data_IF_897847481487
#
_entry.id   IF_897847481487
#
_cell.length_a   1.000
_cell.length_b   1.000
_cell.length_c   1.000
_cell.angle_alpha   90.00
_cell.angle_beta   90.00
_cell.angle_gamma   90.00
#
_symmetry.space_group_name_H-M   'P 1'
#
loop_
_entity.id
_entity.type
_entity.pdbx_description
1 polymer ?
#
# COMPACT_ATOMS: atom_id res chain seq x y z
N UNK A 1 -26.16 25.93 12.25
CA UNK A 1 -25.33 26.69 13.29
C UNK A 1 -24.11 26.29 12.47
N UNK A 2 -23.53 27.78 11.83
CA UNK A 2 -21.62 27.25 11.31
C UNK A 2 -20.87 27.50 12.77
N UNK A 3 -20.35 26.51 12.36
CA UNK A 3 -19.27 26.43 13.63
C UNK A 3 -17.73 26.18 12.86
N UNK A 4 -17.07 27.18 13.13
CA UNK A 4 -15.85 27.62 12.37
C UNK A 4 -14.92 26.57 13.02
N UNK A 5 -13.99 26.09 11.80
CA UNK A 5 -12.63 25.34 11.48
C UNK A 5 -12.04 25.43 12.88
N UNK A 6 -11.09 24.06 13.26
CA UNK A 6 -10.53 24.58 14.95
C UNK A 6 -9.41 25.17 14.12
N UNK A 7 -8.64 25.81 14.82
CA UNK A 7 -7.25 26.52 14.85
C UNK A 7 -6.32 26.00 14.58
N UNK A 8 -5.09 26.47 14.39
CA UNK A 8 -4.05 25.68 14.77
C UNK A 8 -3.05 25.64 16.28
N UNK A 9 -3.25 24.85 17.31
CA UNK A 9 -2.96 25.17 18.15
C UNK A 9 -2.80 24.22 19.12
N UNK A 10 -1.50 24.23 20.22
CA UNK A 10 -1.54 23.04 20.93
C UNK A 10 -2.50 23.21 22.21
N UNK A 11 -2.70 22.30 22.54
CA UNK A 11 -3.75 22.00 23.79
C UNK A 11 -3.71 22.96 24.79
N UNK A 12 -2.23 22.56 25.41
CA UNK A 12 -1.77 23.36 26.65
C UNK A 12 -1.51 25.13 26.27
N UNK A 13 -1.72 25.85 24.92
CA UNK A 13 -1.91 26.92 24.91
C UNK A 13 -3.79 27.62 24.84
N UNK A 14 -4.60 26.61 24.72
CA UNK A 14 -5.68 26.62 24.73
C UNK A 14 -6.43 26.57 26.49
N UNK A 15 -6.59 28.42 27.18
CA UNK A 15 -6.98 28.52 28.27
C UNK A 15 -8.29 29.34 28.08
N UNK A 16 -9.43 29.17 29.30
CA UNK A 16 -10.34 29.87 29.45
C UNK A 16 -10.28 31.65 28.88
N UNK A 17 -11.49 32.03 27.83
CA UNK A 17 -11.64 33.36 28.11
C UNK A 17 -10.35 34.11 26.65
N UNK A 18 -9.29 33.06 26.47
CA UNK A 18 -8.53 33.51 25.40
C UNK A 18 -8.90 33.80 24.15
N UNK A 19 -8.75 34.65 23.42
CA UNK A 19 -8.78 34.84 21.68
C UNK A 19 -7.47 35.10 20.62
N UNK A 20 -7.92 34.19 20.18
CA UNK A 20 -6.41 34.66 18.96
C UNK A 20 -5.41 33.17 18.95
N UNK A 21 -5.53 32.09 19.91
CA UNK A 21 -4.43 31.40 20.62
C UNK A 21 -3.65 30.68 18.72
N UNK A 22 -5.36 30.65 17.60
CA UNK A 22 -4.20 29.80 16.79
C UNK A 22 -2.83 30.52 16.10
N UNK A 23 -1.80 29.79 15.68
CA UNK A 23 -0.69 29.79 15.38
C UNK A 23 -0.80 30.03 13.85
N UNK A 24 0.24 30.56 12.95
CA UNK A 24 0.63 29.93 11.79
C UNK A 24 0.35 28.82 11.30
N UNK A 25 -0.10 28.16 9.89
CA UNK A 25 -0.06 26.60 9.76
C UNK A 25 1.32 26.42 9.21
N UNK A 26 2.18 27.23 8.87
CA UNK A 26 3.50 26.92 9.13
C UNK A 26 4.36 26.44 10.28
N UNK A 27 3.55 26.77 11.16
CA UNK A 27 4.07 26.21 12.83
C UNK A 27 3.19 24.88 13.36
N UNK A 28 4.21 24.04 13.55
CA UNK A 28 3.93 22.79 13.95
C UNK A 28 3.16 23.01 14.81
N UNK A 29 1.94 22.50 15.36
CA UNK A 29 1.24 21.96 16.67
C UNK A 29 0.46 20.47 16.69
N UNK A 30 0.16 20.24 17.65
CA UNK A 30 -0.72 18.92 17.89
C UNK A 30 -1.91 19.21 17.09
N UNK A 31 -2.20 20.27 16.53
CA UNK A 31 -3.58 20.27 15.64
C UNK A 31 -3.28 20.22 14.28
N UNK A 32 -1.68 20.15 13.89
CA UNK A 32 -1.29 20.19 12.28
C UNK A 32 -1.82 19.42 11.48
N UNK A 33 -1.57 18.17 12.09
CA UNK A 33 -2.13 16.45 11.22
C UNK A 33 -3.54 16.71 10.68
N UNK A 34 -4.46 17.13 12.00
CA UNK A 34 -5.52 16.93 12.04
C UNK A 34 -6.47 18.47 11.01
N UNK A 35 -5.68 19.12 10.76
CA UNK A 35 -5.82 20.34 10.28
C UNK A 35 -5.90 19.75 8.48
N UNK A 36 -4.85 18.62 8.36
CA UNK A 36 -4.38 18.43 7.18
C UNK A 36 -5.68 17.22 6.80
N UNK A 37 -5.96 16.46 8.11
CA UNK A 37 -6.88 16.07 7.43
C UNK A 37 -8.47 16.12 7.25
N UNK A 38 -8.59 17.19 7.84
CA UNK A 38 -9.64 17.69 7.66
C UNK A 38 -9.99 18.62 6.27
N UNK A 39 -9.00 19.24 5.43
CA UNK A 39 -8.77 19.23 4.06
C UNK A 39 -9.00 18.33 3.57
N UNK A 40 -8.11 17.19 3.49
CA UNK A 40 -8.35 15.91 2.72
C UNK A 40 -9.95 15.57 2.89
N UNK A 41 -10.34 15.09 3.70
CA UNK A 41 -11.97 14.66 4.06
C UNK A 41 -12.91 15.68 3.12
N UNK A 42 -12.75 17.31 3.12
CA UNK A 42 -13.04 18.13 2.27
C UNK A 42 -13.27 17.78 1.03
N UNK A 43 -11.99 17.56 0.62
CA UNK A 43 -11.54 17.32 -1.14
C UNK A 43 -11.79 15.84 -1.16
N UNK A 44 -12.07 14.86 -0.05
CA UNK A 44 -13.08 13.40 -0.98
C UNK A 44 -14.34 14.02 -0.81
N UNK A 45 -14.65 14.73 -0.48
CA UNK A 45 -16.42 15.00 -0.07
C UNK A 45 -16.30 15.67 -1.71
N UNK A 46 -15.33 16.65 -2.32
CA UNK A 46 -15.70 17.42 -3.29
C UNK A 46 -15.92 16.43 -4.44
N UNK A 47 -15.13 15.43 -4.41
CA UNK A 47 -14.75 14.33 -5.63
C UNK A 47 -16.49 13.34 -5.57
N UNK A 48 -16.83 13.40 -4.23
CA UNK A 48 -18.42 12.26 -3.89
C UNK A 48 -19.13 12.88 -4.62
N UNK A 49 -19.11 14.54 -4.34
CA UNK A 49 -20.27 14.94 -4.56
C UNK A 49 -20.18 15.53 -5.95
N UNK A 50 -19.37 15.52 -6.73
CA UNK A 50 -19.01 15.65 -8.28
C UNK A 50 -19.50 14.69 -9.23
N UNK A 51 -19.77 13.12 -8.45
CA UNK A 51 -19.62 11.67 -8.97
C UNK A 51 -21.24 12.31 -9.79
N UNK A 52 -21.70 11.70 -11.07
CA UNK A 52 -22.93 11.99 -11.31
C UNK A 52 -23.96 10.57 -10.83
N UNK A 53 -24.94 11.00 -10.17
CA UNK A 53 -25.73 9.71 -9.93
C UNK A 53 -26.61 9.31 -10.83
N UNK A 54 -26.06 8.38 -10.96
CA UNK A 54 -26.79 7.09 -11.53
C UNK A 54 -25.90 6.65 -13.10
N UNK A 55 -25.15 6.91 -12.87
CA UNK A 55 -23.59 6.51 -13.82
C UNK A 55 -23.80 4.76 -13.45
N UNK A 56 -24.70 3.67 -14.36
CA UNK A 56 -24.11 2.28 -14.05
C UNK A 56 -23.12 2.00 -14.54
N UNK A 57 -22.96 0.96 -13.64
CA UNK A 57 -21.44 0.37 -13.39
C UNK A 57 -20.94 -0.54 -14.40
N UNK A 58 -21.26 -0.26 -15.52
CA UNK A 58 -20.94 -0.87 -16.65
C UNK A 58 -19.42 -0.16 -17.93
N UNK A 59 -19.62 0.93 -17.43
CA UNK A 59 -18.22 2.12 -17.79
C UNK A 59 -17.72 2.23 -16.96
N UNK A 60 -16.37 1.90 -16.40
CA UNK A 60 -15.40 2.27 -15.37
C UNK A 60 -15.25 3.71 -15.36
N UNK A 61 -15.12 3.94 -14.25
CA UNK A 61 -14.24 5.03 -14.32
C UNK A 61 -13.63 6.31 -15.30
N UNK A 62 -14.11 7.22 -15.45
CA UNK A 62 -13.77 8.09 -16.92
C UNK A 62 -11.93 8.19 -16.49
N UNK A 63 -11.13 7.69 -17.59
CA UNK A 63 -9.62 7.90 -17.59
C UNK A 63 -9.29 9.39 -17.34
N UNK A 64 -10.07 10.35 -17.84
CA UNK A 64 -9.63 11.74 -17.50
C UNK A 64 -10.41 12.18 -15.85
N UNK A 65 -11.15 11.82 -15.56
CA UNK A 65 -11.64 12.04 -14.34
C UNK A 65 -10.49 11.23 -13.39
N UNK A 66 -9.79 9.97 -13.38
CA UNK A 66 -9.01 9.55 -12.75
C UNK A 66 -7.54 10.64 -12.62
N UNK A 67 -7.31 11.07 -13.74
CA UNK A 67 -6.39 11.98 -13.68
C UNK A 67 -6.32 13.48 -13.32
N UNK A 68 -7.35 13.76 -13.16
CA UNK A 68 -7.89 14.79 -12.52
C UNK A 68 -7.82 14.82 -10.87
N UNK A 69 -8.56 13.87 -10.51
CA UNK A 69 -8.06 13.36 -8.63
C UNK A 69 -6.76 13.28 -8.49
N UNK A 70 -6.24 12.62 -9.18
CA UNK A 70 -4.69 12.23 -9.04
C UNK A 70 -3.92 13.60 -9.24
N UNK A 71 -4.55 14.81 -10.21
CA UNK A 71 -3.85 16.13 -10.03
C UNK A 71 -4.16 16.53 -8.80
N UNK A 72 -5.54 16.80 -7.96
CA UNK A 72 -5.61 17.02 -6.96
C UNK A 72 -4.80 16.85 -6.11
N UNK A 73 -4.77 15.43 -5.65
CA UNK A 73 -3.89 14.41 -4.78
C UNK A 73 -2.40 15.26 -4.60
N UNK A 74 -2.09 15.39 -6.34
CA UNK A 74 -0.56 16.30 -6.13
C UNK A 74 -0.16 17.34 -5.49
N UNK A 75 -1.48 18.39 -5.72
CA UNK A 75 -1.28 19.50 -5.54
C UNK A 75 -1.57 19.96 -3.80
N UNK A 76 -2.44 18.61 -3.46
CA UNK A 76 -2.32 18.36 -1.64
C UNK A 76 -1.15 18.28 -1.32
N UNK A 77 -0.49 17.35 -1.96
CA UNK A 77 0.31 16.96 -1.14
C UNK A 77 1.59 17.86 -1.32
N UNK A 78 1.77 18.75 -2.13
CA UNK A 78 2.70 20.00 -2.63
C UNK A 78 2.41 21.21 -1.71
N UNK A 79 1.11 21.22 -1.15
CA UNK A 79 0.46 21.95 -0.29
C UNK A 79 1.10 21.57 1.09
N UNK A 80 1.61 20.50 1.34
CA UNK A 80 1.61 20.44 2.53
C UNK A 80 2.68 21.08 3.35
N UNK A 81 2.43 21.74 5.02
CA UNK A 81 3.38 22.64 5.43
C UNK A 81 5.02 21.43 5.36
N UNK A 82 5.67 22.49 5.52
CA UNK A 82 6.77 21.96 5.23
C UNK A 82 7.80 20.80 6.01
N UNK A 83 7.30 20.95 7.29
CA UNK A 83 7.40 19.86 8.72
C UNK A 83 6.74 18.55 8.33
N UNK A 84 5.99 18.25 7.28
CA UNK A 84 5.15 17.21 7.35
C UNK A 84 5.68 16.87 5.63
N UNK A 85 7.10 17.46 5.10
CA UNK A 85 7.78 16.87 3.83
C UNK A 85 8.71 16.13 3.79
N UNK A 86 8.77 14.96 3.66
CA UNK A 86 9.91 13.58 3.18
C UNK A 86 11.29 14.62 3.08
N UNK A 87 11.65 16.05 2.41
CA UNK A 87 12.73 16.72 1.77
C UNK A 87 14.18 16.39 2.90
N UNK A 88 13.64 16.00 3.94
CA UNK A 88 14.39 16.44 5.46
C UNK A 88 14.42 15.42 6.54
N UNK A 89 15.92 15.10 6.55
CA UNK A 89 16.07 14.33 7.98
C UNK A 89 16.21 14.88 9.22
N UNK A 90 15.16 14.07 10.24
CA UNK A 90 15.31 14.62 11.56
C UNK A 90 16.43 14.54 12.64
N UNK A 91 17.62 13.94 12.45
CA UNK A 91 18.88 13.87 12.35
C UNK A 91 20.04 14.91 11.90
N UNK A 92 19.21 15.78 11.05
CA UNK A 92 19.95 17.13 10.71
C UNK A 92 19.87 18.34 11.23
N UNK A 93 18.46 18.34 11.81
CA UNK A 93 18.12 19.75 12.57
C UNK A 93 18.34 19.60 14.10
N UNK A 94 18.33 20.82 14.46
CA UNK A 94 18.35 21.27 15.79
C UNK A 94 18.04 20.25 16.74
N UNK A 95 18.29 19.83 17.90
CA UNK A 95 17.98 19.35 19.28
C UNK A 95 16.47 19.75 19.29
N UNK A 96 16.39 21.66 19.27
CA UNK A 96 15.46 22.20 19.66
C UNK A 96 14.26 22.51 18.68
N UNK A 97 14.87 22.43 17.47
CA UNK A 97 13.81 22.48 16.03
C UNK A 97 12.22 21.31 16.87
N UNK A 98 11.07 22.33 16.67
CA UNK A 98 9.86 21.41 16.75
C UNK A 98 9.29 20.20 15.84
N UNK A 99 10.20 20.39 14.51
CA UNK A 99 9.89 19.38 13.65
C UNK A 99 10.55 18.03 13.92
N UNK A 100 11.36 17.69 15.28
CA UNK A 100 12.00 16.98 15.77
C UNK A 100 10.65 16.02 17.42
N UNK A 101 9.56 16.58 17.26
CA UNK A 101 8.42 16.45 18.58
C UNK A 101 8.38 14.99 18.15
N UNK A 102 8.55 14.03 18.62
CA UNK A 102 7.50 12.54 18.00
C UNK A 102 6.01 12.37 17.38
N UNK A 103 5.44 13.27 17.95
CA UNK A 103 4.46 13.60 17.30
C UNK A 103 4.12 13.97 15.76
N UNK A 104 4.84 15.03 15.29
CA UNK A 104 5.53 15.74 14.12
C UNK A 104 5.88 14.53 13.41
N UNK A 105 7.18 13.93 13.42
CA UNK A 105 7.92 13.28 13.26
C UNK A 105 6.58 12.13 12.65
N UNK A 106 5.86 11.38 13.66
CA UNK A 106 4.85 9.99 13.17
C UNK A 106 3.96 10.71 12.28
N UNK A 107 3.36 11.82 12.31
CA UNK A 107 2.29 12.53 11.62
C UNK A 107 2.87 12.67 9.61
N UNK A 108 4.30 13.16 9.98
CA UNK A 108 4.83 13.27 9.02
C UNK A 108 4.88 12.07 8.42
N UNK A 109 5.08 11.02 8.83
CA UNK A 109 4.95 9.77 7.76
C UNK A 109 3.80 9.34 7.64
N UNK A 110 3.08 9.06 8.60
CA UNK A 110 1.21 8.55 8.59
C UNK A 110 0.62 9.29 6.86
N UNK A 111 1.05 10.94 7.09
CA UNK A 111 0.26 11.31 5.82
C UNK A 111 0.72 10.70 4.52
N UNK A 112 2.11 11.05 4.59
CA UNK A 112 3.11 10.70 3.27
C UNK A 112 2.71 8.91 2.74
N UNK A 113 2.54 7.93 4.13
CA UNK A 113 1.98 7.06 3.72
C UNK A 113 0.85 7.10 2.82
N UNK A 114 -0.21 7.24 3.39
CA UNK A 114 -1.71 7.32 3.11
C UNK A 114 -1.88 7.83 1.69
N UNK A 115 -0.93 9.41 1.77
CA UNK A 115 -1.55 9.65 0.41
C UNK A 115 -1.06 9.21 -0.97
N UNK A 116 0.18 8.58 -0.74
CA UNK A 116 0.68 7.57 -1.88
C UNK A 116 -0.20 6.40 -2.02
N UNK A 117 -0.44 5.72 -1.04
CA UNK A 117 -1.03 4.31 -1.10
C UNK A 117 -2.44 4.86 -1.62
N UNK A 118 -3.24 6.01 -1.54
CA UNK A 118 -4.69 6.10 -2.17
C UNK A 118 -3.85 6.61 -3.73
N UNK A 119 -2.76 7.12 -4.22
CA UNK A 119 -2.47 7.14 -5.31
C UNK A 119 -2.01 6.19 -5.87
N UNK A 120 -1.59 5.18 -5.78
CA UNK A 120 -1.39 3.74 -5.93
C UNK A 120 -2.90 3.33 -6.15
N UNK A 121 -3.82 2.99 -5.26
CA UNK A 121 -5.08 2.57 -5.15
C UNK A 121 -5.81 2.91 -6.96
N UNK A 122 -5.69 4.28 -6.80
CA UNK A 122 -6.79 5.55 -7.83
C UNK A 122 -6.14 4.87 -9.25
N UNK A 123 -4.55 4.27 -9.62
CA UNK A 123 -4.51 4.43 -10.23
C UNK A 123 -4.41 2.82 -10.75
N UNK A 124 -3.99 2.03 -9.78
CA UNK A 124 -4.22 0.58 -10.07
C UNK A 124 -4.51 -0.07 -10.79
N UNK A 125 -6.28 0.28 -11.45
CA UNK A 125 -7.30 -0.53 -12.38
C UNK A 125 -6.47 -0.28 -13.72
N UNK A 126 -5.52 0.61 -13.99
CA UNK A 126 -4.99 1.16 -15.66
C UNK A 126 -3.37 0.12 -15.53
N UNK A 127 -2.74 -0.15 -14.44
CA UNK A 127 -0.95 -0.61 -14.15
C UNK A 127 -1.45 -2.02 -15.14
N UNK A 128 -2.28 -2.60 -14.79
CA UNK A 128 -2.03 -3.79 -15.99
C UNK A 128 -2.50 -3.97 -17.39
N UNK A 129 -3.73 -2.66 -17.33
CA UNK A 129 -4.08 -2.12 -19.06
C UNK A 129 -2.98 -1.23 -19.46
N UNK A 130 -1.90 -0.90 -18.90
CA UNK A 130 -0.78 0.03 -20.02
C UNK A 130 0.39 -0.36 -20.20
N UNK A 131 0.17 -2.05 -20.31
CA UNK A 131 0.91 -3.01 -20.57
C UNK A 131 0.46 -3.49 -22.13
N UNK A 132 -0.87 -3.58 -22.23
CA UNK A 132 -1.57 -3.60 -24.20
C UNK A 132 -2.14 -2.14 -24.28
N UNK A 133 -2.08 -1.27 -23.72
CA UNK A 133 -2.58 0.20 -24.20
C UNK A 133 -2.07 1.43 -23.68
N UNK A 134 -0.83 2.16 -24.62
CA UNK A 134 0.29 3.05 -24.37
C UNK A 134 -0.98 4.27 -24.01
N UNK A 135 -2.53 4.47 -24.30
CA UNK A 135 -3.14 5.60 -23.38
C UNK A 135 -3.26 5.52 -21.88
N UNK A 136 -2.58 4.72 -21.26
CA UNK A 136 -2.64 4.29 -19.64
C UNK A 136 -0.95 4.61 -19.42
N UNK A 137 -0.59 5.21 -19.85
CA UNK A 137 1.14 5.47 -19.46
C UNK A 137 1.31 6.27 -18.55
N UNK A 138 0.56 7.13 -18.06
CA UNK A 138 0.52 8.26 -17.42
C UNK A 138 -0.15 7.36 -16.20
N UNK A 139 -1.16 6.37 -16.01
CA UNK A 139 -1.42 6.16 -14.65
C UNK A 139 -0.78 5.12 -14.68
N UNK A 140 0.22 4.08 -15.29
CA UNK A 140 1.40 3.47 -14.48
C UNK A 140 2.42 3.97 -14.29
N UNK A 141 3.25 5.21 -14.79
CA UNK A 141 4.29 6.05 -14.18
C UNK A 141 3.68 6.57 -12.56
N UNK A 142 2.58 7.32 -12.48
CA UNK A 142 2.03 8.00 -11.58
C UNK A 142 2.06 6.74 -10.04
N UNK A 143 1.43 5.41 -10.66
CA UNK A 143 0.87 4.48 -9.72
C UNK A 143 2.54 3.96 -9.21
N UNK A 144 3.53 3.68 -10.14
CA UNK A 144 4.80 3.29 -9.62
C UNK A 144 5.74 4.48 -8.95
N UNK A 145 5.61 5.54 -9.52
CA UNK A 145 6.00 6.68 -8.32
C UNK A 145 5.36 6.97 -6.95
N UNK A 146 4.16 6.53 -6.88
CA UNK A 146 3.14 6.76 -5.58
C UNK A 146 3.81 4.93 -4.96
N UNK A 147 4.08 4.40 -5.30
CA UNK A 147 4.44 2.89 -4.98
C UNK A 147 5.83 2.86 -4.80
N UNK A 148 7.23 3.69 -4.99
CA UNK A 148 8.10 3.73 -4.93
C UNK A 148 8.35 5.00 -3.59
N UNK A 149 7.29 6.10 -3.21
CA UNK A 149 7.15 7.30 -2.71
C UNK A 149 6.95 6.08 -0.88
N UNK A 150 6.05 5.12 -1.24
CA UNK A 150 5.61 4.38 -0.11
C UNK A 150 6.48 3.91 0.58
N UNK A 151 7.44 2.88 -0.03
CA UNK A 151 8.80 2.39 0.12
C UNK A 151 10.03 3.07 0.61
N UNK A 152 9.74 4.64 -0.11
CA UNK A 152 11.18 5.31 0.35
C UNK A 152 10.63 6.11 1.83
N UNK A 153 9.65 6.19 2.32
CA UNK A 153 9.07 6.79 3.47
C UNK A 153 9.08 5.53 4.49
N UNK A 154 8.77 4.38 4.15
CA UNK A 154 9.21 3.18 4.85
C UNK A 154 10.69 3.30 5.60
N UNK A 155 11.63 3.44 4.39
CA UNK A 155 13.15 3.33 4.51
C UNK A 155 13.43 4.22 5.26
N UNK A 156 12.86 5.73 5.31
CA UNK A 156 13.42 7.22 6.25
C UNK A 156 12.32 6.79 7.58
N UNK A 157 11.64 6.21 7.48
CA UNK A 157 10.72 5.73 8.60
C UNK A 157 11.51 5.05 9.68
N UNK A 158 11.85 3.46 9.15
CA UNK A 158 12.97 2.71 9.71
C UNK A 158 14.06 3.21 10.26
N UNK A 159 14.86 4.35 10.00
CA UNK A 159 16.06 4.80 10.77
C UNK A 159 16.00 5.93 11.48
N UNK A 160 14.19 6.55 11.83
CA UNK A 160 14.48 7.19 12.74
C UNK A 160 14.39 6.66 14.08
N UNK A 161 14.88 7.64 15.14
CA UNK A 161 14.83 7.32 16.65
C UNK A 161 13.90 7.51 17.57
N UNK A 162 12.55 6.86 17.46
CA UNK A 162 11.85 6.95 17.99
C UNK A 162 10.57 5.76 18.49
N UNK A 163 10.20 5.55 19.71
CA UNK A 163 9.75 4.65 19.98
C UNK A 163 8.65 3.88 18.92
N UNK A 164 7.87 4.43 18.10
CA UNK A 164 7.01 4.08 17.42
C UNK A 164 7.45 3.42 16.20
N UNK A 165 8.62 3.48 15.81
CA UNK A 165 9.59 2.75 14.77
C UNK A 165 9.50 1.11 15.30
N UNK A 166 9.42 0.70 16.45
CA UNK A 166 9.45 -0.56 16.78
C UNK A 166 7.81 -1.17 16.33
N UNK A 167 6.79 -0.30 16.73
CA UNK A 167 5.79 -1.02 16.51
C UNK A 167 4.68 -0.57 14.90
N UNK A 168 5.60 -0.06 14.08
CA UNK A 168 4.83 0.62 12.88
C UNK A 168 4.47 -0.50 12.07
N UNK A 169 5.56 -1.44 11.75
CA UNK A 169 4.20 -2.48 10.86
C UNK A 169 3.68 -3.68 11.33
N UNK A 170 2.63 -3.14 12.89
CA UNK A 170 2.13 -4.06 13.68
C UNK A 170 0.90 -3.73 13.44
N UNK A 171 0.75 -1.82 12.98
CA UNK A 171 -0.71 -0.61 12.95
C UNK A 171 -1.09 -1.35 11.15
N UNK A 172 -2.10 -1.82 11.22
CA UNK A 172 -3.02 -2.08 9.98
C UNK A 172 -2.57 -1.30 8.46
N UNK A 173 -3.36 -0.05 9.31
CA UNK A 173 -3.46 0.69 7.89
C UNK A 173 -2.24 0.95 7.45
N UNK A 174 -1.03 1.37 8.24
CA UNK A 174 0.26 1.65 6.99
C UNK A 174 0.78 0.41 6.78
N UNK A 175 0.71 -1.13 7.39
CA UNK A 175 1.49 -2.30 6.72
C UNK A 175 0.76 -2.44 5.69
N UNK A 176 -0.81 -1.81 5.45
CA UNK A 176 -1.63 -2.39 4.23
C UNK A 176 -0.91 -1.14 3.07
N UNK A 177 -0.32 -0.27 3.73
CA UNK A 177 0.31 0.84 2.76
C UNK A 177 0.93 0.39 2.00
N UNK A 178 1.92 -0.31 2.48
CA UNK A 178 3.37 -0.65 2.62
C UNK A 178 2.66 -2.30 1.24
N UNK A 179 1.65 -3.06 1.86
CA UNK A 179 1.59 -3.88 0.64
C UNK A 179 1.14 -3.58 -0.66
N UNK A 180 0.17 -2.40 -0.30
CA UNK A 180 -0.02 -2.35 -1.70
C UNK A 180 0.83 -1.61 -2.60
N UNK A 181 1.97 -0.98 -2.01
CA UNK A 181 3.44 -0.37 -2.78
C UNK A 181 3.44 -1.48 -3.62
N UNK A 182 4.27 -2.75 -2.37
CA UNK A 182 5.02 -3.86 -3.16
C UNK A 182 4.01 -4.80 -3.85
N UNK A 183 3.00 -5.05 -3.96
CA UNK A 183 2.11 -5.47 -5.30
C UNK A 183 1.88 -4.63 -5.94
N UNK A 184 1.72 -3.43 -6.23
CA UNK A 184 1.94 -2.72 -7.35
C UNK A 184 3.61 -3.03 -8.10
N UNK A 185 4.67 -2.28 -7.53
CA UNK A 185 5.69 -3.21 -7.89
C UNK A 185 6.15 -4.18 -8.10
N UNK A 186 5.49 -5.21 -7.97
CA UNK A 186 5.48 -7.11 -7.95
C UNK A 186 5.08 -7.30 -9.42
N UNK A 187 3.56 -6.29 -9.69
CA UNK A 187 3.02 -6.37 -10.85
C UNK A 187 3.34 -5.75 -11.97
N UNK A 188 4.47 -5.00 -11.77
CA UNK A 188 5.08 -4.17 -12.68
C UNK A 188 6.38 -5.13 -13.49
N UNK A 189 7.06 -5.48 -11.61
CA UNK A 189 8.23 -6.31 -12.36
C UNK A 189 7.76 -7.59 -12.86
N UNK A 190 6.80 -8.10 -13.18
CA UNK A 190 6.38 -8.89 -14.07
C UNK A 190 5.61 -9.09 -15.26
N UNK A 191 5.36 -7.91 -15.28
CA UNK A 191 4.32 -7.41 -16.78
C UNK A 191 5.85 -6.96 -17.51
N UNK A 192 7.14 -6.32 -16.61
CA UNK A 192 8.05 -5.91 -17.64
C UNK A 192 8.64 -6.63 -18.45
N UNK A 193 9.55 -6.59 -19.79
CA UNK A 193 11.04 -7.05 -20.06
C UNK A 193 11.52 -7.12 -18.83
N UNK A 194 13.22 -7.47 -19.85
CA UNK A 194 14.46 -7.77 -18.65
C UNK A 194 14.66 -6.85 -17.20
N UNK A 195 14.41 -6.70 -16.06
CA UNK A 195 14.79 -6.09 -15.07
C UNK A 195 15.69 -5.37 -14.51
N UNK A 196 15.50 -3.83 -14.91
CA UNK A 196 16.95 -3.10 -14.84
C UNK A 196 17.62 -3.42 -13.24
N UNK A 197 19.48 -2.91 -12.92
CA UNK A 197 19.51 -2.99 -11.80
C UNK A 197 18.35 -2.11 -10.60
N UNK A 198 17.84 -0.98 -11.48
CA UNK A 198 17.11 -0.16 -10.11
C UNK A 198 15.99 -1.40 -9.89
N UNK A 199 15.02 -2.02 -10.82
CA UNK A 199 13.88 -2.45 -10.34
C UNK A 199 14.35 -4.11 -9.18
N UNK A 200 15.61 -4.10 -9.81
CA UNK A 200 16.19 -5.10 -8.40
C UNK A 200 16.54 -4.98 -7.15
N UNK A 201 17.11 -3.97 -6.73
CA UNK A 201 16.99 -3.22 -5.94
C UNK A 201 16.14 -2.59 -4.94
N UNK A 202 14.84 -2.55 -5.75
CA UNK A 202 14.12 -2.09 -5.53
C UNK A 202 12.67 -3.23 -5.09
N UNK A 203 13.05 -4.25 -5.70
CA UNK A 203 12.50 -5.46 -5.11
C UNK A 203 12.86 -6.16 -4.21
N UNK A 204 14.03 -5.83 -3.96
CA UNK A 204 14.80 -6.31 -2.18
C UNK A 204 14.67 -5.59 -1.58
N UNK A 205 14.78 -4.32 -1.68
CA UNK A 205 13.81 -3.42 -0.55
C UNK A 205 12.39 -4.05 0.16
N UNK A 206 11.70 -4.22 -1.06
CA UNK A 206 10.03 -4.77 -0.43
C UNK A 206 10.37 -5.78 0.03
N UNK A 207 10.88 -6.55 -0.29
CA UNK A 207 11.38 -8.14 0.12
C UNK A 207 12.12 -8.20 1.54
N UNK A 208 12.80 -7.40 1.82
CA UNK A 208 13.47 -6.80 3.37
C UNK A 208 12.15 -6.24 3.91
N UNK A 209 11.46 -5.48 3.95
CA UNK A 209 9.93 -4.89 5.11
C UNK A 209 9.18 -6.09 5.28
N UNK A 210 8.83 -6.86 4.24
CA UNK A 210 7.68 -7.99 4.22
C UNK A 210 8.86 -9.28 5.33
N UNK A 211 10.04 -9.78 4.98
CA UNK A 211 10.20 -10.18 5.60
C UNK A 211 10.74 -9.88 7.49
N UNK A 212 10.59 -8.67 7.81
CA UNK A 212 10.39 -8.22 8.89
C UNK A 212 9.02 -7.88 9.76
N UNK A 213 8.07 -7.85 8.91
CA UNK A 213 6.48 -7.96 9.07
C UNK A 213 6.31 -9.45 9.41
N UNK A 214 6.59 -9.92 8.20
CA UNK A 214 6.20 -11.83 9.04
C UNK A 214 5.60 -12.34 9.76
N UNK A 215 6.47 -11.95 10.72
CA UNK A 215 6.64 -12.72 12.43
C UNK A 215 5.05 -12.06 12.68
N UNK A 216 4.63 -10.82 12.51
CA UNK A 216 4.34 -9.97 13.41
C UNK A 216 2.45 -9.88 12.34
N UNK A 217 2.53 -10.34 11.15
CA UNK A 217 1.52 -10.30 10.14
C UNK A 217 1.66 -11.20 9.71
N UNK A 218 0.39 -12.36 9.20
CA UNK A 218 -0.08 -13.34 8.45
C UNK A 218 0.01 -12.72 7.08
N UNK A 219 -0.94 -11.55 6.84
CA UNK A 219 -0.80 -10.87 5.79
C UNK A 219 0.36 -10.08 4.75
N UNK A 220 1.76 -9.86 5.51
CA UNK A 220 2.71 -10.47 5.24
C UNK A 220 3.53 -11.24 4.62
N UNK A 221 3.41 -12.15 5.66
CA UNK A 221 3.83 -13.28 5.62
C UNK A 221 3.46 -13.96 4.29
N UNK A 222 2.23 -14.21 3.85
CA UNK A 222 1.63 -14.54 2.75
C UNK A 222 2.37 -14.09 1.37
N UNK A 223 1.94 -12.56 1.56
CA UNK A 223 2.42 -11.55 0.54
C UNK A 223 3.77 -11.97 0.06
N UNK A 224 4.74 -12.52 1.18
CA UNK A 224 6.42 -12.41 0.80
C UNK A 224 6.18 -13.96 0.21
N UNK A 225 5.59 -14.69 0.76
CA UNK A 225 5.76 -16.05 0.05
C UNK A 225 5.25 -16.30 -1.52
N UNK A 226 4.31 -15.40 -1.91
CA UNK A 226 3.69 -15.10 -3.04
C UNK A 226 4.64 -14.26 -4.18
N UNK A 227 4.85 -13.36 -3.56
CA UNK A 227 6.24 -12.57 -4.21
C UNK A 227 7.31 -13.35 -4.45
N UNK A 228 8.18 -14.12 -3.80
CA UNK A 228 9.02 -15.21 -3.82
C UNK A 228 8.71 -16.13 -5.06
N UNK A 229 7.41 -16.35 -5.00
CA UNK A 229 6.85 -17.54 -6.11
C UNK A 229 6.85 -16.95 -7.70
N UNK A 230 6.39 -15.71 -7.77
CA UNK A 230 6.33 -14.83 -8.94
C UNK A 230 7.88 -14.87 -9.13
N UNK A 231 9.05 -14.55 -8.26
CA UNK A 231 10.27 -14.16 -8.83
C UNK A 231 10.61 -15.38 -9.66
N UNK A 232 10.79 -16.58 -8.97
CA UNK A 232 10.97 -17.76 -9.46
C UNK A 232 10.36 -18.00 -11.06
N UNK A 233 9.00 -17.93 -11.09
CA UNK A 233 8.45 -18.37 -12.72
C UNK A 233 9.08 -17.46 -13.21
N UNK A 234 9.27 -15.97 -13.35
CA UNK A 234 9.59 -15.23 -13.99
C UNK A 234 11.22 -15.27 -14.45
N UNK A 235 12.22 -15.76 -14.06
CA UNK A 235 13.70 -16.59 -13.88
C UNK A 235 13.02 -17.45 -14.52
N UNK A 236 11.95 -18.72 -14.63
CA UNK A 236 12.47 -19.45 -15.58
C UNK A 236 11.78 -19.17 -16.69
N UNK A 237 11.02 -18.63 -16.56
CA UNK A 237 10.44 -17.98 -18.53
C UNK A 237 11.43 -17.51 -19.07
N UNK A 238 12.16 -16.93 -18.71
CA UNK A 238 13.43 -16.07 -19.68
C UNK A 238 14.47 -17.25 -19.52
N UNK A 239 14.34 -18.47 -18.86
CA UNK A 239 15.25 -19.49 -19.51
C UNK A 239 14.73 -20.18 -20.58
N UNK A 240 13.61 -20.29 -20.70
CA UNK A 240 13.45 -20.90 -22.01
C UNK A 240 13.02 -20.70 -23.19
N UNK A 241 12.90 -19.40 -23.36
CA UNK A 241 13.64 -18.70 -24.77
C UNK A 241 15.03 -18.63 -25.47
N UNK A 242 16.35 -19.38 -24.90
CA UNK A 242 17.32 -19.86 -25.39
C UNK A 242 17.47 -20.94 -25.62
N UNK A 243 16.76 -21.72 -26.38
CA UNK A 243 16.91 -23.00 -26.98
C UNK A 243 15.94 -23.69 -27.06
N UNK A 244 15.50 -23.07 -28.49
CA UNK A 244 14.58 -24.08 -30.13
C UNK A 244 15.30 -23.44 -31.10
N UNK A 245 16.68 -24.07 -31.33
CA UNK A 245 17.68 -24.66 -32.62
C UNK A 245 17.55 -26.25 -32.73
N UNK A 246 16.10 -26.59 -33.25
CA UNK A 246 15.99 -28.18 -33.74
C UNK A 246 16.97 -28.94 -33.74
N UNK A 247 16.39 -30.31 -32.78
CA UNK A 247 17.06 -31.45 -33.56
C UNK A 247 16.27 -32.40 -32.86
N UNK A 248 15.81 -33.40 -33.71
CA UNK A 248 14.63 -34.27 -33.56
C UNK A 248 15.33 -35.53 -33.01
N UNK A 249 15.76 -36.48 -32.24
CA UNK A 249 15.70 -37.73 -31.91
C UNK A 249 14.95 -39.07 -31.29
N UNK A 250 14.15 -39.62 -32.05
CA UNK A 250 13.41 -40.83 -31.46
C UNK A 250 14.51 -41.89 -30.99
N UNK A 251 13.56 -42.62 -29.51
CA UNK A 251 13.60 -43.70 -29.23
C UNK A 251 13.19 -44.01 -28.01
N UNK A 252 12.86 -45.51 -27.92
CA UNK A 252 11.58 -45.76 -27.24
C UNK A 252 11.66 -46.62 -25.70
N UNK A 253 10.97 -47.42 -25.13
CA UNK A 253 11.34 -47.74 -24.47
C UNK A 253 10.67 -47.76 -22.36
N UNK A 254 9.42 -48.20 -22.19
CA UNK A 254 8.93 -49.57 -21.29
C UNK A 254 9.31 -49.97 -20.41
N UNK A 255 8.84 -49.93 -19.08
CA UNK A 255 8.26 -51.03 -18.04
C UNK A 255 8.89 -50.82 -16.80
N UNK A 256 7.47 -50.81 -15.62
CA UNK A 256 7.74 -51.74 -14.50
C UNK A 256 7.99 -50.35 -13.21
N UNK A 257 6.54 -50.61 -12.55
CA UNK A 257 6.32 -50.73 -11.07
C UNK A 257 6.28 -52.05 -10.20
N UNK A 258 6.39 -52.72 -9.40
CA UNK A 258 5.48 -52.36 -7.98
C UNK A 258 5.91 -51.84 -6.57
N UNK A 259 5.19 -51.16 -5.75
CA UNK A 259 4.78 -51.01 -4.34
C UNK A 259 5.71 -51.43 -3.26
N UNK A 260 5.33 -50.83 -1.93
CA UNK A 260 4.95 -51.28 -0.79
C UNK A 260 4.58 -50.11 0.83
N UNK A 261 3.86 -50.25 1.30
CA UNK A 261 3.28 -49.38 1.96
C UNK A 261 3.72 -49.64 3.37
N UNK A 262 3.42 -48.17 4.68
CA UNK A 262 3.48 -48.48 5.69
C UNK A 262 3.18 -46.92 6.58
N UNK A 263 2.06 -46.78 7.05
CA UNK A 263 1.64 -46.84 8.53
C UNK A 263 1.82 -44.57 9.25
N UNK A 264 0.68 -44.48 9.88
CA UNK A 264 0.64 -43.08 10.89
C UNK A 264 1.28 -43.46 11.69
N UNK A 265 1.20 -42.89 13.22
CA UNK A 265 0.44 -42.39 13.89
C UNK A 265 0.60 -40.81 14.35
N UNK A 266 -0.92 -40.52 15.03
CA UNK A 266 -1.04 -38.75 15.92
C UNK A 266 -0.66 -39.17 17.00
N UNK A 267 -0.58 -37.49 17.52
CA UNK A 267 -1.51 -37.68 18.85
C UNK A 267 -1.49 -36.39 19.06
N UNK A 268 -2.95 -35.80 19.43
CA UNK A 268 -3.76 -35.56 20.72
C UNK A 268 -3.95 -34.02 21.00
N UNK A 269 -4.94 -34.02 21.65
CA UNK A 269 -5.30 -32.66 22.10
C UNK A 269 -4.79 -32.10 23.57
N UNK A 270 -4.94 -30.45 23.92
CA UNK A 270 -4.70 -29.89 25.10
C UNK A 270 -5.56 -28.30 24.89
N UNK A 271 -6.58 -28.44 25.89
CA UNK A 271 -7.13 -27.79 25.90
C UNK A 271 -7.51 -26.41 27.02
N UNK A 272 -7.82 -25.41 26.92
CA UNK A 272 -8.30 -24.48 27.36
C UNK A 272 -6.94 -22.55 27.88
N UNK A 273 -7.33 -21.57 28.01
CA UNK A 273 -8.56 -20.41 28.09
C UNK A 273 -8.65 -19.56 26.97
N UNK A 274 -9.93 -19.50 27.58
CA UNK A 274 -10.61 -18.29 26.42
C UNK A 274 -10.59 -16.78 27.22
N UNK A 275 -10.12 -15.57 26.50
CA UNK A 275 -10.23 -14.10 26.76
C UNK A 275 -8.85 -13.09 27.02
N UNK A 276 -9.28 -12.28 25.92
CA UNK A 276 -10.43 -11.23 25.52
C UNK A 276 -10.36 -11.11 24.11
N UNK A 277 -11.14 -10.95 22.82
CA UNK A 277 -11.51 -10.64 22.01
C UNK A 277 -10.48 -9.82 21.30
N UNK A 278 -10.02 -10.27 19.95
CA UNK A 278 -9.23 -9.65 19.36
C UNK A 278 -10.18 -10.02 18.13
N UNK A 279 -11.39 -10.33 18.08
CA UNK A 279 -12.30 -11.00 17.01
C UNK A 279 -13.02 -10.01 16.66
N UNK A 280 -13.22 -9.06 17.12
CA UNK A 280 -14.25 -7.59 16.64
C UNK A 280 -13.99 -6.72 15.32
N UNK A 281 -12.55 -6.86 14.82
CA UNK A 281 -12.06 -6.19 13.98
C UNK A 281 -11.48 -6.63 12.84
N UNK A 282 -11.76 -8.41 12.64
CA UNK A 282 -11.66 -9.31 11.86
C UNK A 282 -12.73 -10.13 11.17
N UNK A 283 -13.78 -9.48 11.52
CA UNK A 283 -15.65 -10.19 10.46
C UNK A 283 -15.89 -8.62 9.63
N UNK A 284 -15.19 -7.96 9.09
CA UNK A 284 -15.64 -8.29 7.68
C UNK A 284 -15.78 -8.65 6.87
N UNK A 285 -16.45 -9.79 6.24
CA UNK A 285 -16.62 -10.03 5.02
C UNK A 285 -16.76 -10.04 3.76
N UNK A 286 -15.77 -8.53 3.19
CA UNK A 286 -15.64 -8.29 2.38
C UNK A 286 -14.29 -8.05 1.76
N UNK A 287 -13.25 -8.99 2.23
CA UNK A 287 -11.64 -8.97 1.83
C UNK A 287 -12.07 -10.43 0.90
N UNK A 288 -11.66 -10.33 -0.30
CA UNK A 288 -11.65 -11.28 -1.07
C UNK A 288 -10.14 -12.05 -0.53
N UNK A 289 -10.73 -13.59 -0.49
CA UNK A 289 -9.33 -14.34 0.12
C UNK A 289 -8.31 -14.12 -0.48
N UNK A 290 -7.17 -13.95 0.11
CA UNK A 290 -6.33 -13.12 -0.99
C UNK A 290 -5.27 -14.64 -1.93
N UNK A 291 -5.95 -15.98 -1.69
CA UNK A 291 -6.22 -16.39 -2.92
C UNK A 291 -7.31 -16.24 -4.37
N UNK A 292 -8.13 -14.94 -4.09
CA UNK A 292 -9.13 -15.04 -5.31
C UNK A 292 -8.32 -14.46 -5.80
N UNK A 293 -7.67 -12.98 -5.34
CA UNK A 293 -6.40 -11.80 -5.74
C UNK A 293 -5.46 -12.54 -6.97
N UNK A 294 -5.05 -13.85 -6.70
CA UNK A 294 -4.31 -14.19 -7.33
C UNK A 294 -5.15 -15.22 -8.69
N UNK A 295 -6.10 -15.86 -8.92
CA UNK A 295 -6.72 -16.36 -9.90
C UNK A 295 -6.96 -15.35 -10.68
N UNK A 296 -6.48 -14.24 -10.59
CA UNK A 296 -6.48 -13.17 -12.05
C UNK A 296 -5.32 -13.21 -12.80
N UNK A 297 -4.17 -13.86 -11.77
CA UNK A 297 -3.21 -13.75 -12.53
C UNK A 297 -2.61 -15.54 -13.36
N UNK A 298 -3.96 -16.47 -13.30
CA UNK A 298 -3.48 -18.06 -14.23
C UNK A 298 -3.76 -16.85 -15.40
N UNK A 299 -3.08 -17.55 -16.48
CA UNK A 299 -3.20 -17.14 -18.02
C UNK A 299 -4.44 -17.52 -18.70
N UNK A 300 -5.51 -17.69 -17.62
CA UNK A 300 -6.93 -17.67 -18.25
C UNK A 300 -7.92 -17.22 -18.08
N UNK A 301 -7.13 -15.86 -17.19
CA UNK A 301 -8.41 -14.87 -16.48
C UNK A 301 -7.84 -13.41 -17.32
N UNK A 302 -9.01 -12.92 -17.56
CA UNK A 302 -8.43 -11.09 -18.02
C UNK A 302 -8.84 -10.05 -17.45
N UNK A 303 -7.97 -9.71 -16.91
CA UNK A 303 -7.59 -8.86 -15.93
C UNK A 303 -8.67 -7.63 -15.73
N UNK A 304 -9.47 -7.14 -17.26
CA UNK A 304 -10.44 -6.77 -17.19
C UNK A 304 -11.66 -6.92 -16.50
N UNK A 305 -12.32 -8.11 -16.28
CA UNK A 305 -13.05 -8.62 -15.85
C UNK A 305 -12.99 -8.60 -14.47
N UNK A 306 -12.20 -8.11 -13.31
CA UNK A 306 -11.80 -7.90 -11.97
C UNK A 306 -12.27 -6.82 -11.53
N UNK A 307 -13.21 -6.59 -10.58
CA UNK A 307 -13.53 -5.65 -10.07
C UNK A 307 -12.88 -5.02 -8.62
N UNK A 308 -11.80 -4.48 -9.21
CA UNK A 308 -10.89 -4.05 -8.97
C UNK A 308 -11.05 -2.94 -7.72
N UNK A 309 -12.45 -2.46 -7.82
CA UNK A 309 -13.01 -1.13 -6.66
C UNK A 309 -13.84 -2.32 -5.61
N UNK A 310 -13.87 -3.26 -5.97
CA UNK A 310 -14.29 -4.14 -4.37
C UNK A 310 -13.69 -4.60 -3.86
N UNK A 311 -12.55 -4.82 -4.39
CA UNK A 311 -10.95 -5.48 -3.63
C UNK A 311 -10.62 -4.36 -2.69
N UNK A 312 -10.61 -3.04 -3.00
CA UNK A 312 -10.45 -1.77 -2.24
C UNK A 312 -11.19 -1.14 -1.43
N UNK A 313 -12.38 -1.06 -1.92
CA UNK A 313 -13.78 -0.65 -1.17
C UNK A 313 -14.42 -1.01 0.21
N UNK A 314 -13.52 -0.99 1.02
CA UNK A 314 -13.86 -0.10 2.48
C UNK A 314 -13.21 -0.29 3.69
N UNK A 315 -13.13 0.29 4.66
CA UNK A 315 -13.57 1.92 4.48
C UNK A 315 -12.57 2.59 4.73
N UNK A 316 -12.93 4.10 4.45
CA UNK A 316 -12.20 5.23 5.07
C UNK A 316 -12.32 5.08 6.36
N UNK A 317 -12.94 4.46 7.20
CA UNK A 317 -12.93 4.53 8.34
C UNK A 317 -11.56 4.41 9.08
N UNK A 318 -11.17 3.45 8.88
CA UNK A 318 -9.35 3.53 9.17
C UNK A 318 -8.78 4.43 8.90
N UNK A 319 -9.53 5.75 8.02
CA UNK A 319 -8.83 7.16 7.40
C UNK A 319 -9.36 7.49 8.95
N UNK A 320 -10.71 7.44 9.22
CA UNK A 320 -10.68 8.21 10.60
C UNK A 320 -10.07 7.69 12.01
N UNK A 321 -9.85 6.70 11.47
CA UNK A 321 -9.81 6.24 13.57
C UNK A 321 -8.18 5.82 13.87
N UNK A 322 -6.95 6.74 13.84
CA UNK A 322 -5.76 6.78 14.29
C UNK A 322 -5.86 8.88 14.57
#
# INVERSE_FOLDING_TARGET
MMTNKPCNANDEDIVDGMVGVGKPLSHPTSMSYYLQRIRLGEFCREIADCAPFGMSESEGPDYEHTKQIDGKICEFAGSLPSFFSLAYRSDELPKSDPRRSPGIIIQRYIINFLLNAQRCRLHFAYLSRASKDPTYDYSRKACLEAARMVIQTERQLSVEVIPFVAARLRIPGLLHCVCVAIIVLLIDFCGGGYPQEKDITETLEAFSILEKAKEESFLAGKLLETFKSALLRHGASGSAVEGNTTTKSTTQNLDASPGLACKSPAPTNMVHPTGSNIDDFLMDPTLPALDDLWQVFDDNVDPGTVDWNSFFAEPDTAFLSI
#
